data_IF_421686712286
#
_entry.id   IF_421686712286
#
_cell.length_a   1.000
_cell.length_b   1.000
_cell.length_c   1.000
_cell.angle_alpha   90.00
_cell.angle_beta   90.00
_cell.angle_gamma   90.00
#
_symmetry.space_group_name_H-M   'P 1'
#
loop_
_entity.id
_entity.type
_entity.pdbx_description
1 polymer ?
#
# COMPACT_ATOMS: atom_id res chain seq x y z
N UNK A 1 16.69 7.68 -4.55
CA UNK A 1 16.06 6.60 -5.39
C UNK A 1 14.69 6.11 -5.28
N UNK A 2 13.69 5.77 -6.12
CA UNK A 2 12.69 5.38 -5.70
C UNK A 2 12.85 3.54 -5.31
N UNK A 3 12.03 3.25 -4.17
CA UNK A 3 12.70 1.94 -3.65
C UNK A 3 11.11 1.20 -3.49
N UNK A 4 11.29 -0.41 -3.39
CA UNK A 4 10.03 -1.27 -3.82
C UNK A 4 9.56 -1.61 -2.45
N UNK A 5 8.53 -1.07 -1.95
CA UNK A 5 8.03 -1.17 0.17
C UNK A 5 7.28 -2.65 -0.47
N UNK A 6 6.59 -3.35 -1.32
CA UNK A 6 5.92 -4.32 -1.50
C UNK A 6 5.48 -4.51 -3.07
N UNK A 7 4.76 -6.01 -3.55
CA UNK A 7 3.55 -5.92 -4.33
C UNK A 7 2.09 -6.42 -3.95
N UNK A 8 1.33 -5.63 -4.48
CA UNK A 8 -0.10 -5.89 -4.21
C UNK A 8 -0.37 -7.46 -4.40
N UNK A 9 -0.95 -8.00 -3.42
CA UNK A 9 -1.36 -9.97 -3.55
C UNK A 9 -3.08 -9.58 -3.38
N UNK A 10 -3.84 -8.60 -2.27
CA UNK A 10 -5.02 -8.75 -2.29
C UNK A 10 -5.30 -6.85 -1.97
N UNK A 11 -6.50 -6.70 -2.14
CA UNK A 11 -6.89 -5.52 -1.66
C UNK A 11 -8.23 -5.52 -1.24
N UNK A 12 -8.43 -5.08 0.36
CA UNK A 12 -9.78 -5.29 0.85
C UNK A 12 -10.44 -3.59 1.13
N UNK A 13 -11.71 -3.61 0.78
CA UNK A 13 -12.62 -2.33 0.86
C UNK A 13 -13.09 -2.90 2.60
N UNK A 14 -12.79 -2.46 3.47
CA UNK A 14 -13.09 -3.08 4.95
C UNK A 14 -14.51 -1.87 5.22
N UNK A 15 -15.21 -1.92 5.36
CA UNK A 15 -16.82 -1.04 5.48
C UNK A 15 -16.44 -0.52 6.93
N UNK A 16 -16.22 0.91 7.09
CA UNK A 16 -16.40 1.61 7.97
C UNK A 16 -14.87 2.05 8.13
N UNK A 17 -14.07 1.75 7.11
CA UNK A 17 -12.43 3.07 7.19
C UNK A 17 -12.90 3.42 5.66
N UNK A 18 -11.65 4.83 5.73
CA UNK A 18 -11.75 5.72 5.06
C UNK A 18 -10.79 5.44 3.36
N UNK A 19 -10.65 4.03 3.27
CA UNK A 19 -10.04 3.46 2.20
C UNK A 19 -9.61 2.39 2.11
N UNK A 20 -9.21 2.24 1.19
CA UNK A 20 -8.67 0.14 0.71
C UNK A 20 -7.33 0.06 1.61
N UNK A 21 -7.71 -0.81 1.95
CA UNK A 21 -6.11 -2.16 2.56
C UNK A 21 -5.61 -2.53 1.52
N UNK A 22 -4.19 -2.72 1.61
CA UNK A 22 -3.43 -3.08 0.39
C UNK A 22 -2.26 -4.66 1.63
N UNK A 23 -2.30 -5.84 1.15
CA UNK A 23 -1.63 -6.37 1.50
C UNK A 23 -1.11 -7.27 0.87
N UNK A 24 0.63 -7.45 1.07
CA UNK A 24 0.98 -7.97 2.36
C UNK A 24 0.80 -6.78 3.15
N UNK A 25 1.49 -5.96 2.44
CA UNK A 25 1.94 -4.52 3.12
C UNK A 25 3.42 -4.42 3.91
N UNK A 26 3.53 -3.65 4.43
CA UNK A 26 5.22 -3.12 5.08
C UNK A 26 5.40 -4.67 5.34
N UNK A 27 6.85 -5.03 5.94
CA UNK A 27 7.74 -5.75 6.61
C UNK A 27 8.81 -5.23 7.21
N UNK A 28 9.56 -6.02 8.19
CA UNK A 28 11.10 -5.16 8.56
C UNK A 28 11.98 -5.39 7.71
N UNK A 29 11.68 -6.25 6.45
CA UNK A 29 12.86 -6.02 5.08
C UNK A 29 12.40 -4.97 4.34
N UNK A 30 11.41 -4.55 4.33
CA UNK A 30 11.01 -3.22 3.78
C UNK A 30 11.35 -1.47 4.20
N UNK A 31 11.63 -1.03 2.91
CA UNK A 31 12.39 0.36 3.35
C UNK A 31 10.94 0.94 4.58
N UNK A 32 11.62 2.15 5.56
CA UNK A 32 11.15 2.58 6.05
C UNK A 32 10.05 3.66 5.42
N UNK A 33 8.93 3.19 5.99
CA UNK A 33 7.71 4.42 5.47
C UNK A 33 6.62 4.73 6.73
N UNK A 34 6.11 5.76 6.58
CA UNK A 34 4.98 6.15 7.91
C UNK A 34 3.55 6.84 6.95
N UNK A 35 2.94 6.79 7.97
CA UNK A 35 1.62 7.76 7.60
C UNK A 35 1.51 9.14 6.82
N UNK A 36 1.47 9.35 5.78
CA UNK A 36 1.69 10.52 4.83
C UNK A 36 2.47 10.63 3.84
N UNK A 37 3.53 9.38 3.83
CA UNK A 37 4.39 9.11 2.87
C UNK A 37 4.04 8.98 1.69
N UNK A 38 5.01 10.02 0.51
CA UNK A 38 4.47 9.97 -0.97
C UNK A 38 4.77 8.23 -1.02
N UNK A 39 4.03 7.65 -2.25
CA UNK A 39 3.68 6.29 -2.97
C UNK A 39 3.50 6.70 -3.97
N UNK A 40 4.15 5.86 -4.92
CA UNK A 40 3.38 5.49 -6.10
C UNK A 40 2.91 4.18 -6.46
N UNK A 41 2.15 3.87 -7.15
CA UNK A 41 0.92 2.94 -7.52
C UNK A 41 1.75 2.55 -9.04
N UNK A 42 2.03 1.34 -9.16
CA UNK A 42 2.91 0.93 -10.52
C UNK A 42 1.72 -0.44 -10.78
N UNK A 43 1.09 -0.04 -12.02
CA UNK A 43 0.02 -1.45 -12.38
C UNK A 43 0.88 -2.10 -13.04
N UNK A 44 0.32 -3.30 -13.37
CA UNK A 44 0.81 -4.16 -14.39
C UNK A 44 0.45 -4.23 -15.63
N UNK A 45 -0.71 -3.27 -15.99
CA UNK A 45 -0.78 -2.76 -17.38
C UNK A 45 0.57 -1.75 -17.79
N UNK A 46 1.51 -0.95 -16.75
CA UNK A 46 2.16 0.11 -16.97
C UNK A 46 2.29 1.32 -16.59
N UNK A 47 0.95 1.33 -16.65
CA UNK A 47 0.62 2.88 -16.07
C UNK A 47 0.74 2.99 -14.56
N UNK A 48 1.08 4.11 -13.71
CA UNK A 48 0.83 4.69 -12.45
C UNK A 48 0.24 5.80 -12.03
N UNK A 49 0.29 5.57 -11.01
CA UNK A 49 -0.81 6.66 -9.91
C UNK A 49 0.35 7.31 -8.42
N UNK A 50 0.28 8.27 -8.02
CA UNK A 50 0.83 9.15 -7.00
C UNK A 50 0.07 9.02 -5.96
N UNK A 51 0.20 8.85 -4.75
CA UNK A 51 -0.75 9.08 -3.82
C UNK A 51 -0.19 9.24 -2.57
N UNK A 52 -0.26 8.90 -1.37
CA UNK A 52 0.22 8.75 -0.03
C UNK A 52 -0.37 7.80 0.60
N UNK A 53 0.58 6.87 1.63
CA UNK A 53 -0.06 6.02 2.92
C UNK A 53 -0.65 6.91 3.95
N UNK A 54 -2.10 6.69 4.02
CA UNK A 54 -3.48 7.31 4.49
C UNK A 54 -3.31 6.34 6.41
N UNK A 55 -2.67 4.99 6.08
CA UNK A 55 -2.71 4.10 7.96
C UNK A 55 -1.69 3.32 7.44
N UNK A 56 -1.58 2.54 8.52
CA UNK A 56 -0.23 1.40 8.73
C UNK A 56 -1.88 0.98 9.75
N UNK A 57 -1.51 -0.81 9.45
CA UNK A 57 -2.59 -1.08 9.97
C UNK A 57 -1.25 -2.22 11.60
N UNK A 58 -1.77 -2.32 12.74
CA UNK A 58 -1.24 -2.50 13.32
C UNK A 58 -2.03 -4.43 13.75
N UNK A 59 -1.53 -5.14 13.29
CA UNK A 59 -2.32 -6.56 13.44
C UNK A 59 -1.71 -7.01 14.84
N UNK A 60 -2.99 -7.73 15.95
CA UNK A 60 -2.36 -7.80 17.32
C UNK A 60 -1.97 -9.36 17.02
N UNK A 61 -2.16 -10.41 16.14
CA UNK A 61 -1.68 -11.59 16.02
C UNK A 61 -0.61 -12.01 15.10
N UNK A 62 -0.25 -10.74 14.54
CA UNK A 62 0.82 -10.72 13.24
C UNK A 62 2.22 -11.24 13.58
N UNK A 63 2.07 -13.04 13.40
CA UNK A 63 3.16 -14.21 13.30
C UNK A 63 3.84 -13.58 12.53
N UNK A 64 3.73 -12.87 11.19
CA UNK A 64 4.65 -12.97 10.13
C UNK A 64 4.98 -11.37 10.63
N UNK A 65 4.93 -10.23 11.14
CA UNK A 65 5.48 -8.69 11.00
C UNK A 65 5.07 -8.01 9.93
N UNK A 66 3.77 -8.26 9.33
CA UNK A 66 3.32 -7.64 8.10
C UNK A 66 2.35 -6.33 8.07
N UNK A 67 2.62 -5.85 8.00
CA UNK A 67 1.77 -4.53 8.40
C UNK A 67 1.06 -4.05 6.97
N UNK A 68 -0.26 -4.40 7.10
CA UNK A 68 -1.09 -3.47 5.68
C UNK A 68 -1.15 -1.96 5.83
N UNK A 69 -0.79 -1.26 4.43
CA UNK A 69 -0.93 -0.02 4.59
C UNK A 69 -2.60 0.25 3.72
N UNK A 70 -3.05 1.78 4.20
CA UNK A 70 -4.45 2.03 3.91
C UNK A 70 -4.51 3.19 2.93
N UNK A 71 -4.31 3.22 1.76
CA UNK A 71 -4.89 4.36 0.71
C UNK A 71 -5.97 5.31 1.27
N UNK A 72 -5.49 6.90 0.64
CA UNK A 72 -6.85 7.65 0.72
C UNK A 72 -8.18 6.84 0.41
N UNK A 73 -9.54 7.77 0.44
CA UNK A 73 -10.57 7.41 0.01
C UNK A 73 -10.88 7.41 -1.33
N UNK A 74 -10.29 8.45 -1.85
CA UNK A 74 -10.33 8.22 -3.47
C UNK A 74 -9.58 7.57 -4.18
N UNK A 75 -9.08 6.39 -3.83
CA UNK A 75 -8.44 5.38 -5.00
C UNK A 75 -9.47 4.02 -4.81
N UNK A 76 -9.92 3.63 -5.39
CA UNK A 76 -10.84 2.67 -5.12
C UNK A 76 -10.31 1.20 -6.15
N UNK A 77 -10.76 0.40 -5.88
CA UNK A 77 -10.67 -1.00 -5.98
C UNK A 77 -9.60 -1.58 -7.52
N UNK A 78 -10.82 -0.78 -8.07
CA UNK A 78 -10.34 -0.81 -9.55
C UNK A 78 -8.88 -0.45 -9.82
N UNK A 79 -8.52 0.69 -8.65
CA UNK A 79 -7.06 1.20 -9.42
C UNK A 79 -6.03 0.63 -8.94
N UNK A 80 -6.29 -0.45 -8.55
CA UNK A 80 -4.88 -1.23 -7.54
C UNK A 80 -5.76 -3.16 -7.87
N UNK A 81 -5.19 -3.23 -9.54
CA UNK A 81 -5.08 -4.55 -9.55
C UNK A 81 -3.87 -5.27 -8.97
N UNK A 82 -4.62 -6.70 -8.27
CA UNK A 82 -3.45 -7.58 -7.87
C UNK A 82 -2.09 -7.34 -8.75
N UNK A 83 -0.47 -7.43 -8.09
CA UNK A 83 0.75 -7.20 -8.84
C UNK A 83 0.92 -5.68 -9.05
N UNK A 84 -0.12 -4.65 -8.64
CA UNK A 84 0.26 -3.92 -8.26
C UNK A 84 1.52 -3.24 -7.59
N UNK A 85 2.67 -2.63 -7.98
CA UNK A 85 4.34 -2.40 -6.84
C UNK A 85 3.22 -1.02 -6.26
N UNK A 86 4.23 -1.21 -4.97
CA UNK A 86 4.31 0.29 -4.25
C UNK A 86 5.51 0.37 -3.98
N UNK A 87 5.89 1.55 -4.35
CA UNK A 87 7.09 2.02 -4.30
C UNK A 87 7.25 3.53 -3.23
N UNK A 88 8.22 4.11 -2.89
CA UNK A 88 9.03 5.18 -2.35
C UNK A 88 9.73 6.01 -2.95
N UNK A 89 9.46 7.12 -2.10
CA UNK A 89 11.00 7.91 -2.88
C UNK A 89 10.87 8.47 -4.46
N UNK A 90 9.81 8.91 -4.53
CA UNK A 90 9.14 9.13 -5.71
C UNK A 90 9.23 10.75 -5.86
N UNK A 91 10.28 11.51 -6.26
CA UNK A 91 9.74 12.82 -6.70
C UNK A 91 8.75 13.40 -7.88
#
# INVERSE_FOLDING_TARGET
>A
MPSLLFVVEEVFDLSGRSGLTLVPGLTADSPQARVGDPIELRRPNGTSQRTRISAIESLTANVRRIHPIVLPSEIEKQDVPIGTEVWQGVE
#
